data_IF_587548592281
#
_entry.id   IF_587548592281
#
_cell.length_a   1.000
_cell.length_b   1.000
_cell.length_c   1.000
_cell.angle_alpha   90.00
_cell.angle_beta   90.00
_cell.angle_gamma   90.00
#
_symmetry.space_group_name_H-M   'P 1'
#
loop_
_entity.id
_entity.type
_entity.pdbx_description
1 polymer ?
#
# COMPACT_ATOMS: atom_id res chain seq x y z
N UNK A 1 44.91 -9.94 34.23
CA UNK A 1 43.92 -10.49 33.08
C UNK A 1 42.62 -9.04 33.33
N UNK A 2 43.40 -8.60 32.15
CA UNK A 2 42.34 -7.32 31.66
C UNK A 2 42.19 -7.28 30.67
N UNK A 3 42.89 -7.97 29.63
CA UNK A 3 42.58 -7.53 27.87
C UNK A 3 41.31 -8.19 27.64
N UNK A 4 40.99 -9.20 27.52
CA UNK A 4 39.83 -9.71 26.73
C UNK A 4 38.90 -9.56 27.08
N UNK A 5 38.16 -8.55 28.44
CA UNK A 5 36.77 -8.36 28.18
C UNK A 5 36.54 -7.23 27.72
N UNK A 6 37.38 -6.66 27.22
CA UNK A 6 37.18 -4.63 26.71
C UNK A 6 37.46 -4.96 25.12
N UNK A 7 37.95 -5.83 24.78
CA UNK A 7 38.27 -6.70 23.15
C UNK A 7 36.48 -7.33 22.69
N UNK A 8 35.77 -8.51 23.68
CA UNK A 8 34.79 -9.03 23.90
C UNK A 8 33.54 -7.66 23.93
N UNK A 9 33.56 -6.45 24.65
CA UNK A 9 32.92 -5.51 24.50
C UNK A 9 32.85 -4.49 23.27
N UNK A 10 33.86 -4.42 22.77
CA UNK A 10 34.03 -3.90 21.51
C UNK A 10 33.36 -4.61 20.59
N UNK A 11 33.68 -5.68 20.03
CA UNK A 11 32.56 -6.28 19.26
C UNK A 11 31.74 -6.71 19.14
N UNK A 12 30.75 -7.15 20.56
CA UNK A 12 29.66 -7.00 20.63
C UNK A 12 29.36 -5.81 20.16
N UNK A 13 29.36 -4.66 20.67
CA UNK A 13 29.04 -3.36 20.10
C UNK A 13 29.14 -2.77 19.19
N UNK A 14 30.31 -3.54 18.61
CA UNK A 14 30.54 -2.82 16.74
C UNK A 14 29.32 -4.15 16.48
N UNK A 15 29.19 -5.39 16.54
CA UNK A 15 28.30 -6.02 15.59
C UNK A 15 26.98 -5.94 16.19
N UNK A 16 26.71 -5.60 17.42
CA UNK A 16 25.26 -4.78 17.34
C UNK A 16 24.73 -3.77 16.85
N UNK A 17 25.74 -2.41 16.24
CA UNK A 17 25.46 -1.53 15.25
C UNK A 17 25.56 -1.89 14.00
N UNK A 18 26.75 -2.92 13.78
CA UNK A 18 26.19 -3.59 12.31
C UNK A 18 24.97 -3.89 12.06
N UNK A 19 24.45 -5.05 13.06
CA UNK A 19 22.83 -5.70 12.73
C UNK A 19 22.30 -4.02 12.60
N UNK A 20 22.08 -3.26 13.70
CA UNK A 20 20.64 -2.40 13.76
C UNK A 20 21.31 -1.46 12.48
N UNK A 21 22.31 -0.68 12.35
CA UNK A 21 22.72 -0.24 10.99
C UNK A 21 22.27 -0.72 9.49
N UNK A 22 22.68 -2.28 9.61
CA UNK A 22 21.83 -3.67 8.44
C UNK A 22 20.12 -3.44 8.64
N UNK A 23 19.33 -3.26 9.41
CA UNK A 23 18.41 -3.54 9.48
C UNK A 23 17.55 -1.55 9.48
N UNK A 24 18.80 -0.74 9.83
CA UNK A 24 18.20 1.19 9.56
C UNK A 24 18.46 1.05 7.59
N UNK A 25 19.61 0.42 7.40
CA UNK A 25 19.67 0.40 5.96
C UNK A 25 19.14 -0.51 4.93
N UNK A 26 18.52 -1.60 5.71
CA UNK A 26 17.47 -2.39 4.57
C UNK A 26 16.65 -1.97 5.27
N UNK A 27 16.33 -1.18 5.97
CA UNK A 27 14.49 -0.23 5.76
C UNK A 27 14.12 1.25 5.14
N UNK A 28 15.96 1.61 4.65
CA UNK A 28 16.11 2.92 3.69
C UNK A 28 16.01 1.89 2.38
N UNK A 29 17.01 1.28 2.50
CA UNK A 29 17.11 0.41 0.76
C UNK A 29 16.35 -1.01 1.11
N UNK A 30 14.82 -0.73 1.21
CA UNK A 30 14.13 -1.53 0.83
C UNK A 30 13.60 -1.30 -0.81
N UNK A 31 14.53 -1.56 -2.34
CA UNK A 31 14.10 -1.37 -3.16
C UNK A 31 13.05 -1.30 -3.57
N UNK A 32 12.53 -0.16 -4.31
CA UNK A 32 11.31 0.01 -5.30
C UNK A 32 11.25 -1.06 -6.24
N UNK A 33 11.10 -2.04 -6.01
CA UNK A 33 11.04 -3.41 -6.71
C UNK A 33 9.42 -3.13 -6.43
N UNK A 34 8.93 -2.45 -7.63
CA UNK A 34 7.67 -2.37 -8.28
C UNK A 34 7.02 -3.65 -8.58
N UNK A 35 5.82 -4.46 -8.61
CA UNK A 35 5.79 -5.13 -9.16
C UNK A 35 5.75 -5.08 -10.81
N UNK A 36 6.62 -6.11 -11.65
CA UNK A 36 6.84 -6.48 -13.26
C UNK A 36 5.62 -5.73 -13.69
N UNK A 37 4.49 -4.94 -13.69
CA UNK A 37 3.62 -3.70 -13.87
C UNK A 37 3.21 -3.44 -13.07
N UNK A 38 3.09 -2.12 -13.00
CA UNK A 38 1.70 -1.31 -13.02
C UNK A 38 1.00 -1.85 -14.14
N UNK A 39 0.13 -3.26 -14.13
CA UNK A 39 -0.19 -3.27 -15.37
C UNK A 39 -1.77 -1.70 -15.43
N UNK A 40 -0.94 -0.53 -16.25
CA UNK A 40 -2.21 0.62 -16.94
C UNK A 40 -1.58 -0.60 -17.83
N UNK A 41 -2.50 -1.74 -18.08
CA UNK A 41 -2.72 -1.81 -19.82
C UNK A 41 -2.66 -0.52 -21.09
N UNK A 42 -2.03 -0.90 -21.71
CA UNK A 42 -1.92 0.26 -23.27
C UNK A 42 -3.51 0.60 -23.21
N UNK A 43 -4.37 -0.60 -23.30
CA UNK A 43 -5.74 -0.78 -23.58
C UNK A 43 -6.72 0.09 -22.16
N UNK A 44 -6.22 1.12 -21.58
CA UNK A 44 -6.65 2.22 -20.87
C UNK A 44 -7.11 3.25 -21.28
N UNK A 45 -6.97 3.24 -22.87
CA UNK A 45 -7.34 3.69 -23.65
C UNK A 45 -8.55 4.95 -23.65
N UNK A 46 -7.63 5.94 -23.90
CA UNK A 46 -8.09 7.60 -24.18
C UNK A 46 -9.33 7.90 -23.08
N UNK A 47 -9.76 7.57 -22.51
CA UNK A 47 -11.10 8.17 -21.63
C UNK A 47 -10.74 8.87 -20.55
N UNK A 48 -11.02 10.03 -20.53
CA UNK A 48 -10.31 10.72 -19.04
C UNK A 48 -11.15 10.04 -17.84
N UNK A 49 -10.44 9.42 -16.43
CA UNK A 49 -10.93 9.17 -15.30
C UNK A 49 -12.67 10.27 -15.43
N UNK A 50 -13.27 9.27 -14.94
CA UNK A 50 -14.53 10.24 -14.10
C UNK A 50 -14.15 10.81 -12.49
N UNK A 51 -14.53 11.80 -12.85
CA UNK A 51 -14.07 13.14 -11.58
C UNK A 51 -14.17 12.21 -10.36
N UNK A 52 -15.71 11.93 -10.49
CA UNK A 52 -17.03 11.31 -9.34
C UNK A 52 -16.13 10.36 -8.91
N UNK A 53 -16.20 9.19 -9.47
CA UNK A 53 -15.46 7.65 -9.52
C UNK A 53 -14.09 7.68 -8.82
N UNK A 54 -13.32 8.92 -9.47
CA UNK A 54 -12.02 8.94 -8.84
C UNK A 54 -11.81 9.46 -7.41
N UNK A 55 -12.96 10.33 -6.92
CA UNK A 55 -12.89 10.30 -5.59
C UNK A 55 -13.45 9.43 -4.88
N UNK A 56 -14.48 8.56 -5.15
CA UNK A 56 -15.03 7.70 -4.28
C UNK A 56 -14.53 6.54 -4.50
N UNK A 57 -13.19 6.23 -5.08
CA UNK A 57 -12.09 4.82 -4.84
C UNK A 57 -11.30 5.32 -4.59
N UNK A 58 -10.41 7.11 -4.55
CA UNK A 58 -9.92 7.69 -3.15
C UNK A 58 -10.45 7.24 -1.55
N UNK A 59 -11.70 7.68 -1.83
CA UNK A 59 -12.56 7.69 -0.50
C UNK A 59 -12.56 6.26 0.22
N UNK A 60 -13.06 5.44 -0.62
CA UNK A 60 -13.05 3.79 -0.36
C UNK A 60 -11.94 3.47 -0.21
N UNK A 61 -10.75 3.78 -0.41
CA UNK A 61 -8.95 3.20 -0.22
C UNK A 61 -8.68 3.85 0.90
N UNK A 62 -8.88 5.17 1.37
CA UNK A 62 -8.76 5.98 2.61
C UNK A 62 -9.03 5.09 3.66
N UNK A 63 -11.06 4.84 3.71
CA UNK A 63 -12.00 4.01 4.61
C UNK A 63 -11.18 2.66 4.94
N UNK A 64 -10.56 2.03 4.12
CA UNK A 64 -9.86 0.78 4.42
C UNK A 64 -8.45 0.75 4.47
N UNK A 65 -8.07 1.51 4.42
CA UNK A 65 -6.72 1.84 5.31
C UNK A 65 -6.71 2.26 6.45
N UNK A 66 -7.53 3.27 6.99
CA UNK A 66 -7.49 3.78 8.57
C UNK A 66 -8.73 2.33 9.38
N UNK A 67 -8.65 1.28 8.69
CA UNK A 67 -9.30 0.11 9.50
C UNK A 67 -8.18 -0.41 10.29
N UNK A 68 -8.27 -0.41 11.38
CA UNK A 68 -7.82 -0.98 12.04
C UNK A 68 -6.52 -1.85 12.40
N UNK A 69 -5.06 -0.63 12.06
CA UNK A 69 -4.28 -0.71 12.32
C UNK A 69 -3.44 0.16 11.93
N UNK A 70 -2.82 0.40 12.98
CA UNK A 70 -1.60 1.81 13.29
C UNK A 70 -0.98 2.16 12.15
N UNK A 71 -1.15 2.87 11.51
CA UNK A 71 -0.13 3.07 9.76
C UNK A 71 0.74 3.71 10.01
N UNK A 72 2.17 3.74 10.03
CA UNK A 72 3.17 4.22 10.62
C UNK A 72 2.98 5.82 9.47
N UNK A 73 3.20 7.15 9.29
CA UNK A 73 3.50 8.20 8.10
C UNK A 73 4.15 7.49 7.33
N UNK A 74 5.32 7.21 7.07
CA UNK A 74 5.28 6.84 5.67
C UNK A 74 4.34 5.42 4.75
N UNK A 75 3.70 4.94 6.17
CA UNK A 75 2.99 4.14 5.20
C UNK A 75 1.19 4.61 4.67
N UNK A 76 1.59 5.52 5.32
CA UNK A 76 0.38 6.60 4.20
C UNK A 76 -0.06 7.21 3.16
N UNK A 77 1.85 7.50 2.60
CA UNK A 77 1.92 7.76 1.36
C UNK A 77 0.71 7.33 0.08
N UNK A 78 -0.02 8.06 -0.26
CA UNK A 78 -0.55 7.94 -1.56
C UNK A 78 -0.41 8.51 -2.59
N UNK A 79 0.26 7.97 -4.12
CA UNK A 79 0.45 8.90 -4.99
C UNK A 79 -0.98 8.61 -6.04
N UNK A 80 -1.38 10.17 -6.16
CA UNK A 80 -2.51 10.41 -6.96
C UNK A 80 -2.19 11.35 -8.48
N UNK A 81 -2.68 10.24 -9.54
CA UNK A 81 -2.34 11.23 -10.95
C UNK A 81 -3.78 11.33 -11.60
N UNK A 82 -4.69 12.50 -11.10
CA UNK A 82 -6.13 12.26 -11.76
C UNK A 82 -6.00 12.42 -13.10
N UNK A 83 -5.33 12.84 -14.37
CA UNK A 83 -5.22 12.82 -15.16
C UNK A 83 -5.10 11.14 -16.18
N UNK A 84 -4.10 10.68 -15.36
CA UNK A 84 -4.06 8.97 -16.10
C UNK A 84 -4.74 8.04 -14.78
N UNK A 85 -5.36 8.59 -14.17
CA UNK A 85 -6.52 8.13 -13.37
C UNK A 85 -6.14 6.97 -12.13
N UNK A 86 -4.82 7.15 -12.03
CA UNK A 86 -3.81 6.16 -11.25
C UNK A 86 -4.31 6.65 -9.85
N UNK A 87 -4.30 5.66 -8.63
CA UNK A 87 -4.02 5.60 -7.32
C UNK A 87 -3.27 4.51 -6.69
N UNK A 88 -2.40 5.17 -6.03
CA UNK A 88 -1.31 3.90 -5.67
C UNK A 88 -1.22 4.01 -4.38
N UNK A 89 -0.36 3.31 -3.00
CA UNK A 89 0.01 3.69 -2.38
C UNK A 89 1.73 2.90 -2.42
N UNK A 90 2.55 3.43 -1.05
CA UNK A 90 3.36 2.78 -0.66
C UNK A 90 3.13 1.81 -0.25
N UNK A 91 4.41 0.53 0.07
CA UNK A 91 4.28 -0.68 0.67
C UNK A 91 4.01 -0.40 2.03
N UNK A 92 2.93 -1.24 2.59
CA UNK A 92 2.81 -0.77 4.45
C UNK A 92 2.72 -1.92 4.95
N UNK A 93 3.12 -2.39 6.02
CA UNK A 93 3.23 -3.09 6.67
C UNK A 93 2.00 -4.34 7.26
N UNK A 94 1.65 -5.56 6.94
CA UNK A 94 0.61 -6.26 7.39
C UNK A 94 1.19 -7.13 8.14
N UNK A 95 -0.35 -8.27 8.61
CA UNK A 95 0.49 -9.42 8.79
C UNK A 95 1.44 -9.10 10.26
N UNK A 96 1.32 -8.15 11.02
CA UNK A 96 1.77 -8.27 12.21
C UNK A 96 3.55 -7.66 11.70
N UNK A 97 4.36 -7.42 10.68
CA UNK A 97 5.14 -7.09 9.78
C UNK A 97 5.67 -8.16 9.32
N UNK A 98 4.70 -9.56 8.96
CA UNK A 98 5.32 -10.56 8.17
C UNK A 98 5.48 -10.34 6.68
N UNK A 99 4.75 -9.42 6.56
CA UNK A 99 4.53 -9.05 4.81
C UNK A 99 4.18 -8.01 4.79
N UNK A 100 4.24 -6.81 3.31
CA UNK A 100 3.96 -5.73 2.90
C UNK A 100 3.07 -5.86 1.33
N UNK A 101 2.03 -4.73 1.57
CA UNK A 101 1.05 -4.70 1.18
C UNK A 101 1.51 -3.30 -0.18
N UNK A 102 1.29 -3.29 -1.42
CA UNK A 102 0.79 -2.14 -1.67
C UNK A 102 -0.43 -2.55 -2.57
N UNK A 103 -1.12 -1.30 -2.73
CA UNK A 103 -2.57 -1.09 -3.32
C UNK A 103 -2.20 -0.01 -4.45
N UNK A 104 -2.41 -0.63 -5.51
CA UNK A 104 -2.65 0.30 -6.70
C UNK A 104 -4.08 0.29 -7.76
N UNK A 105 -4.78 0.98 -7.64
CA UNK A 105 -6.04 1.31 -8.23
C UNK A 105 -5.87 2.15 -9.77
N UNK A 106 -6.43 1.94 -10.62
CA UNK A 106 -6.40 2.37 -11.65
C UNK A 106 -8.01 2.53 -12.26
N UNK A 107 -8.36 3.86 -13.21
CA UNK A 107 -9.46 4.30 -13.12
C UNK A 107 -9.98 5.06 -14.66
N UNK A 108 -10.99 4.47 -15.51
CA UNK A 108 -10.64 5.01 -16.75
C UNK A 108 -12.68 4.99 -16.90
N UNK A 109 -12.89 6.23 -17.69
CA UNK A 109 -14.32 6.76 -17.50
C UNK A 109 -15.27 6.21 -16.13
N UNK A 110 -16.01 5.43 -16.30
CA UNK A 110 -16.88 5.05 -14.98
C UNK A 110 -16.76 3.44 -14.57
N UNK A 111 -15.13 2.77 -14.66
CA UNK A 111 -14.83 1.88 -14.20
C UNK A 111 -13.25 2.18 -13.68
N UNK A 112 -12.94 0.50 -12.78
CA UNK A 112 -12.28 0.76 -11.95
C UNK A 112 -11.54 -0.71 -11.91
N UNK A 113 -10.13 -0.86 -11.51
CA UNK A 113 -9.80 -2.05 -11.33
C UNK A 113 -8.62 -1.79 -10.11
N UNK A 114 -8.48 -2.93 -9.06
CA UNK A 114 -7.90 -2.80 -7.57
C UNK A 114 -7.13 -3.81 -8.25
N UNK A 115 -5.75 -3.14 -8.21
CA UNK A 115 -4.58 -4.44 -7.65
C UNK A 115 -3.60 -4.49 -6.58
N UNK A 116 -3.80 -5.70 -5.60
CA UNK A 116 -3.22 -5.50 -4.37
C UNK A 116 -1.95 -6.53 -4.28
N UNK A 117 -0.84 -6.58 -4.05
CA UNK A 117 0.73 -7.09 -4.26
C UNK A 117 0.92 -7.42 -2.88
N UNK A 118 1.51 -8.51 -2.24
CA UNK A 118 1.85 -8.61 -1.37
C UNK A 118 3.88 -8.91 -1.26
N UNK A 119 4.11 -8.65 -0.62
CA UNK A 119 5.66 -8.70 -0.58
C UNK A 119 5.89 -9.33 0.51
N UNK A 120 6.78 -10.76 0.83
CA UNK A 120 7.25 -11.01 1.92
C UNK A 120 8.17 -10.10 2.61
N UNK A 121 7.99 -9.51 3.59
CA UNK A 121 9.56 -9.23 4.80
C UNK A 121 10.53 -10.45 4.50
N UNK A 122 10.84 -11.29 4.56
CA UNK A 122 12.29 -11.97 4.51
C UNK A 122 12.89 -12.43 2.91
N UNK A 123 11.34 -13.03 2.12
CA UNK A 123 11.58 -13.28 0.85
C UNK A 123 12.03 -12.16 -0.18
N UNK A 124 11.69 -11.11 0.21
CA UNK A 124 11.59 -10.06 -0.87
C UNK A 124 10.54 -10.21 -1.74
N UNK A 125 9.99 -11.71 -2.22
CA UNK A 125 9.33 -11.96 -3.00
C UNK A 125 7.91 -11.23 -3.45
N UNK A 126 7.60 -10.77 -4.50
CA UNK A 126 6.47 -9.86 -4.58
C UNK A 126 5.26 -11.05 -5.58
N UNK A 127 4.66 -11.45 -5.12
CA UNK A 127 3.20 -12.28 -5.77
C UNK A 127 1.74 -11.79 -4.93
N UNK A 128 0.57 -12.61 -6.15
CA UNK A 128 -0.83 -12.20 -5.54
C UNK A 128 -0.69 -13.27 -4.74
N UNK A 129 -1.22 -13.02 -3.33
CA UNK A 129 -1.71 -14.19 -2.23
C UNK A 129 -2.92 -14.25 -2.30
N UNK A 130 -3.53 -15.23 -1.71
CA UNK A 130 -4.58 -15.30 -0.83
C UNK A 130 -5.44 -13.94 -0.31
N UNK A 131 -4.39 -13.39 0.33
CA UNK A 131 -4.49 -11.93 1.47
C UNK A 131 -4.43 -10.95 0.77
N UNK A 132 -3.76 -10.75 -0.29
CA UNK A 132 -4.02 -9.62 -1.49
C UNK A 132 -5.44 -9.80 -2.11
N UNK A 133 -6.09 -10.98 -2.87
CA UNK A 133 -7.42 -11.10 -3.04
C UNK A 133 -8.16 -10.90 -2.25
N UNK A 134 -7.76 -10.92 -1.00
CA UNK A 134 -9.34 -10.38 0.15
C UNK A 134 -9.00 -8.78 0.16
N UNK A 135 -7.94 -8.39 0.57
CA UNK A 135 -7.67 -7.00 0.41
C UNK A 135 -8.27 -6.26 -0.53
N UNK A 136 -8.03 -6.82 -2.19
CA UNK A 136 -8.95 -6.16 -3.06
C UNK A 136 -9.73 -6.75 -2.74
N UNK A 137 -11.49 -7.35 -2.54
CA UNK A 137 -12.47 -7.39 -1.93
C UNK A 137 -13.03 -6.94 -1.41
N UNK A 138 -12.16 -6.70 0.10
CA UNK A 138 -12.58 -4.99 0.90
C UNK A 138 -12.04 -4.10 0.35
N UNK A 139 -11.01 -3.57 -0.17
CA UNK A 139 -11.34 -2.27 -0.72
C UNK A 139 -12.21 -2.05 -1.87
N UNK A 140 -12.70 -3.56 -2.94
CA UNK A 140 -14.11 -3.38 -3.48
C UNK A 140 -15.06 -2.73 -2.65
N UNK A 141 -15.26 -2.97 -1.79
CA UNK A 141 -16.61 -3.60 -1.03
C UNK A 141 -16.53 -1.57 -0.45
N UNK A 142 -15.19 -1.41 0.23
CA UNK A 142 -15.20 0.02 0.90
C UNK A 142 -15.25 1.04 -0.28
N UNK A 143 -15.07 1.10 -1.34
CA UNK A 143 -15.32 2.06 -2.58
C UNK A 143 -16.87 1.80 -3.02
N UNK A 144 -17.60 0.35 -2.98
CA UNK A 144 -19.09 0.98 -2.97
C UNK A 144 -19.78 0.88 -2.00
N UNK A 145 -19.89 0.82 -1.07
CA UNK A 145 -19.77 1.52 0.45
C UNK A 145 -20.22 3.01 0.06
N UNK A 146 -19.35 3.30 0.07
CA UNK A 146 -19.03 5.42 -0.37
C UNK A 146 -20.03 5.52 -1.48
N UNK A 147 -19.70 4.62 -2.33
CA UNK A 147 -20.63 5.13 -3.61
C UNK A 147 -22.27 5.27 -3.79
N UNK A 148 -22.63 4.16 -3.14
CA UNK A 148 -24.08 3.87 -2.38
C UNK A 148 -25.15 4.82 -1.33
N UNK A 149 -23.80 5.46 -0.46
CA UNK A 149 -24.10 6.05 0.87
C UNK A 149 -24.34 7.28 0.08
N UNK A 150 -23.63 7.88 -0.76
CA UNK A 150 -23.31 9.06 -1.62
C UNK A 150 -24.95 9.46 -2.83
N UNK A 151 -25.07 7.95 -2.99
CA UNK A 151 -26.60 7.76 -4.18
C UNK A 151 -27.50 8.10 -3.49
N UNK A 152 -27.58 7.73 -2.16
CA UNK A 152 -28.60 7.82 -1.19
C UNK A 152 -28.95 9.24 -0.71
N UNK A 153 -27.60 9.78 -0.16
CA UNK A 153 -27.33 11.16 0.22
C UNK A 153 -28.41 12.14 -1.14
N UNK A 154 -27.67 11.94 -2.12
CA UNK A 154 -28.49 12.90 -3.10
C UNK A 154 -30.03 12.43 -3.68
N UNK A 155 -30.57 11.29 -3.53
CA UNK A 155 -31.77 10.91 -3.94
C UNK A 155 -32.81 11.52 -2.49
N UNK A 156 -32.08 11.82 -1.71
CA UNK A 156 -33.06 12.14 0.03
C UNK A 156 -32.77 13.88 0.01
N UNK A 157 -33.68 14.57 -0.91
CA UNK A 157 -33.67 16.28 -0.69
C UNK A 157 -34.47 16.26 0.72
N UNK A 158 -33.48 17.15 1.26
CA UNK A 158 -33.49 17.53 2.46
C UNK A 158 -34.67 18.08 3.49
N UNK A 159 -35.61 17.70 3.88
CA UNK A 159 -37.40 18.18 4.41
C UNK A 159 -37.32 19.02 5.11
#
# INVERSE_FOLDING_TARGET
MRSGFVRFGVFAVAGLTILTAGVFIGREFDVDAEPDGVLVPEWYGNKRPDAQLFRDVHDGLQTYRLRGVALEPGDLRLVENPETGLIQTAWFLVHKGESSQKVQIAVWGSLYRIDVWTRGTLTGKIEKTFFSRVAEREIQQAIEDVRHSRSAAVNSPAS
#
